data_IF_319639458060
#
_entry.id   IF_319639458060
#
_cell.length_a   1.000
_cell.length_b   1.000
_cell.length_c   1.000
_cell.angle_alpha   90.00
_cell.angle_beta   90.00
_cell.angle_gamma   90.00
#
_symmetry.space_group_name_H-M   'P 1'
#
loop_
_entity.id
_entity.type
_entity.pdbx_description
1 polymer ?
2 polymer ?
#
# COMPACT_ATOMS: atom_id res chain seq x y z
N UNK A 1 -3.61 3.73 -10.98
CA UNK A 1 -4.42 2.71 -10.26
C UNK A 1 -3.53 1.90 -9.32
N UNK A 2 -3.58 2.22 -8.06
CA UNK A 2 -2.76 1.50 -7.08
C UNK A 2 -3.55 0.30 -6.53
N UNK A 3 -4.83 0.30 -6.80
CA UNK A 3 -5.69 -0.82 -6.31
C UNK A 3 -5.42 -2.10 -7.09
N UNK A 4 -5.37 -2.01 -8.39
CA UNK A 4 -5.11 -3.23 -9.19
C UNK A 4 -3.66 -3.62 -9.07
N UNK A 5 -3.00 -3.00 -8.14
CA UNK A 5 -1.57 -3.32 -7.94
C UNK A 5 -1.40 -4.06 -6.62
N UNK A 6 -2.13 -3.62 -5.62
CA UNK A 6 -2.03 -4.30 -4.29
C UNK A 6 -3.12 -5.36 -4.15
N UNK A 7 -4.26 -5.07 -4.72
CA UNK A 7 -5.37 -6.05 -4.63
C UNK A 7 -5.01 -7.28 -5.45
N UNK A 8 -4.60 -7.01 -6.65
CA UNK A 8 -4.20 -8.07 -7.58
C UNK A 8 -2.86 -8.74 -7.22
N UNK A 9 -1.82 -7.96 -7.07
CA UNK A 9 -0.48 -8.56 -6.71
C UNK A 9 0.20 -7.82 -5.55
N UNK A 10 1.23 -8.42 -4.98
CA UNK A 10 1.95 -7.80 -3.86
C UNK A 10 2.23 -6.33 -4.13
N UNK A 11 2.64 -5.67 -3.10
CA UNK A 11 2.95 -4.24 -3.18
C UNK A 11 3.44 -3.83 -1.80
N UNK A 12 3.79 -4.83 -1.04
CA UNK A 12 4.28 -4.56 0.34
C UNK A 12 5.14 -3.29 0.38
N UNK A 13 4.95 -2.52 1.43
CA UNK A 13 5.69 -1.25 1.64
C UNK A 13 6.87 -1.05 0.72
N UNK A 14 7.74 -2.00 0.61
CA UNK A 14 8.89 -1.78 -0.29
C UNK A 14 8.45 -1.56 -1.74
N UNK A 15 7.17 -1.36 -1.93
CA UNK A 15 6.65 -1.14 -3.31
C UNK A 15 5.70 0.06 -3.29
N UNK A 16 5.10 0.29 -2.16
CA UNK A 16 4.15 1.43 -2.04
C UNK A 16 4.96 2.65 -1.69
N UNK A 17 6.03 2.40 -1.01
CA UNK A 17 6.90 3.50 -0.60
C UNK A 17 7.39 4.22 -1.84
N UNK A 18 7.21 3.57 -2.95
CA UNK A 18 7.64 4.16 -4.23
C UNK A 18 6.48 4.90 -4.91
N UNK A 19 5.28 4.66 -4.46
CA UNK A 19 4.13 5.35 -5.09
C UNK A 19 4.11 6.82 -4.68
N UNK A 20 4.74 7.11 -3.58
CA UNK A 20 4.77 8.52 -3.11
C UNK A 20 5.99 9.25 -3.66
N UNK B 1 -4.59 -18.58 6.14
CA UNK B 1 -3.13 -18.85 6.00
C UNK B 1 -2.31 -17.67 6.51
N UNK B 2 -2.97 -16.55 6.65
CA UNK B 2 -2.30 -15.30 7.15
C UNK B 2 -0.77 -15.35 7.07
N UNK B 3 -0.26 -15.32 5.86
CA UNK B 3 1.19 -15.37 5.64
C UNK B 3 1.85 -14.08 6.17
N UNK B 4 2.90 -13.66 5.53
CA UNK B 4 3.59 -12.43 5.99
C UNK B 4 2.82 -11.19 5.54
N UNK B 5 2.17 -11.29 4.41
CA UNK B 5 1.39 -10.14 3.90
C UNK B 5 1.03 -10.35 2.43
N UNK B 6 -0.23 -10.27 2.17
CA UNK B 6 -0.71 -10.45 0.77
C UNK B 6 -2.16 -10.03 0.62
N UNK B 7 -2.87 -10.20 1.69
CA UNK B 7 -4.32 -9.83 1.69
C UNK B 7 -4.57 -8.53 0.95
N UNK B 8 -3.70 -7.60 1.15
CA UNK B 8 -3.83 -6.29 0.49
C UNK B 8 -5.27 -5.78 0.54
N UNK B 9 -5.48 -4.63 -0.06
CA UNK B 9 -6.84 -4.04 -0.07
C UNK B 9 -7.23 -3.64 -1.49
N UNK B 10 -8.29 -2.90 -1.63
CA UNK B 10 -8.71 -2.49 -3.00
C UNK B 10 -9.65 -1.29 -2.96
N UNK B 11 -9.16 -0.16 -3.42
CA UNK B 11 -10.01 1.07 -3.41
C UNK B 11 -10.07 1.66 -2.00
N UNK B 12 -10.05 2.97 -1.92
CA UNK B 12 -10.10 3.65 -0.59
C UNK B 12 -8.95 3.22 0.30
N UNK B 13 -9.01 2.01 0.77
CA UNK B 13 -7.93 1.53 1.64
C UNK B 13 -6.57 1.87 1.04
N UNK B 14 -6.58 2.23 -0.22
CA UNK B 14 -5.30 2.58 -0.88
C UNK B 14 -5.12 4.08 -0.82
N UNK B 15 -6.21 4.81 -0.77
CA UNK B 15 -6.07 6.28 -0.70
C UNK B 15 -5.66 6.67 0.71
N UNK B 16 -5.77 5.71 1.59
CA UNK B 16 -5.40 5.94 3.00
C UNK B 16 -3.98 5.45 3.22
N UNK B 17 -3.59 4.52 2.38
CA UNK B 17 -2.23 3.94 2.47
C UNK B 17 -1.16 4.99 2.16
N UNK B 18 -1.27 5.62 1.01
CA UNK B 18 -0.25 6.65 0.66
C UNK B 18 -0.44 7.90 1.47
N UNK B 19 -1.29 7.80 2.43
CA UNK B 19 -1.56 8.96 3.31
C UNK B 19 -0.93 8.68 4.64
N UNK B 20 -0.60 7.43 4.82
CA UNK B 20 0.03 6.99 6.07
C UNK B 20 1.50 6.73 5.79
N UNK B 21 1.79 6.45 4.54
CA UNK B 21 3.20 6.19 4.18
C UNK B 21 3.89 7.51 3.92
N UNK B 22 3.30 8.32 3.08
CA UNK B 22 3.95 9.62 2.81
C UNK B 22 4.07 10.34 4.14
N UNK B 23 3.35 9.79 5.08
CA UNK B 23 3.33 10.33 6.45
C UNK B 23 4.48 9.73 7.25
N UNK B 24 4.75 8.46 7.03
CA UNK B 24 5.86 7.84 7.79
C UNK B 24 7.17 8.05 7.05
N UNK B 25 7.06 8.42 5.81
CA UNK B 25 8.28 8.65 5.00
C UNK B 25 8.87 10.00 5.39
N UNK B 26 8.09 10.75 6.12
CA UNK B 26 8.55 12.09 6.57
C UNK B 26 7.37 13.05 6.64
N UNK B 27 6.62 12.97 7.72
CA UNK B 27 5.45 13.89 7.86
C UNK B 27 5.80 15.31 7.44
N UNK B 28 7.06 15.57 7.37
CA UNK B 28 7.51 16.93 6.96
C UNK B 28 6.95 17.30 5.59
#
# INVERSE_FOLDING_TARGET
GIVDECCLRPCSVDVLLSYC
QQPQAVHTYCGRHLARTLADLCWEAGVD
#
